data_IF_307112751952
#
_entry.id   IF_307112751952
#
_cell.length_a   1.000
_cell.length_b   1.000
_cell.length_c   1.000
_cell.angle_alpha   90.00
_cell.angle_beta   90.00
_cell.angle_gamma   90.00
#
_symmetry.space_group_name_H-M   'P 1'
#
loop_
_entity.id
_entity.type
_entity.pdbx_description
1 polymer ?
#
# COMPACT_ATOMS: atom_id res chain seq x y z
N UNK A 1 58.76 32.43 -34.59
CA UNK A 1 59.32 31.86 -33.65
C UNK A 1 58.25 30.88 -33.33
N UNK A 2 58.01 29.61 -33.55
CA UNK A 2 58.50 28.53 -33.87
C UNK A 2 58.38 27.63 -32.28
N UNK A 3 57.10 26.78 -32.04
CA UNK A 3 57.44 25.11 -32.09
C UNK A 3 57.21 25.08 -30.66
N UNK A 4 56.52 24.87 -30.09
CA UNK A 4 56.54 23.21 -30.51
C UNK A 4 55.15 21.98 -29.81
N UNK A 5 54.73 21.06 -30.93
CA UNK A 5 53.78 20.27 -30.75
C UNK A 5 54.31 19.05 -29.70
N UNK A 6 53.39 18.40 -29.04
CA UNK A 6 53.63 16.82 -28.75
C UNK A 6 53.76 16.63 -27.02
N UNK A 7 52.33 16.88 -26.34
CA UNK A 7 51.85 16.09 -25.48
C UNK A 7 50.92 14.74 -25.64
N UNK A 8 51.20 13.72 -25.93
CA UNK A 8 50.00 12.76 -26.85
C UNK A 8 48.85 12.19 -25.27
N UNK A 9 47.88 12.47 -24.91
CA UNK A 9 46.95 12.38 -24.32
C UNK A 9 46.59 10.61 -24.22
N UNK A 10 47.72 10.12 -23.05
CA UNK A 10 47.04 8.58 -23.02
C UNK A 10 45.62 8.75 -22.60
N UNK A 11 44.40 8.60 -23.07
CA UNK A 11 43.70 8.36 -22.67
C UNK A 11 43.34 6.51 -22.59
N UNK A 12 43.43 6.47 -20.82
CA UNK A 12 43.42 5.33 -20.59
C UNK A 12 41.68 4.57 -20.64
N UNK A 13 41.34 3.91 -21.17
CA UNK A 13 40.12 3.38 -21.04
C UNK A 13 39.54 2.59 -19.92
N UNK A 14 39.37 3.11 -18.98
CA UNK A 14 38.64 2.68 -18.10
C UNK A 14 37.28 1.71 -18.38
N UNK A 15 37.61 0.96 -18.93
CA UNK A 15 36.18 -0.34 -19.04
C UNK A 15 35.70 -0.39 -17.55
N UNK A 16 34.70 0.30 -17.48
CA UNK A 16 33.74 -0.13 -16.22
C UNK A 16 33.04 -1.49 -16.27
N UNK A 17 33.13 -2.18 -15.70
CA UNK A 17 32.76 -3.20 -15.59
C UNK A 17 30.82 -3.03 -14.89
N UNK A 18 30.53 -2.65 -16.23
CA UNK A 18 28.55 -3.09 -15.89
C UNK A 18 28.87 -4.34 -15.16
N UNK A 19 27.92 -4.65 -14.32
CA UNK A 19 27.65 -5.79 -13.36
C UNK A 19 27.11 -6.55 -14.73
N UNK A 20 27.38 -7.55 -15.13
CA UNK A 20 26.45 -8.76 -15.69
C UNK A 20 25.11 -9.00 -15.14
N UNK A 21 24.46 -8.46 -15.35
CA UNK A 21 22.77 -9.14 -15.25
C UNK A 21 22.90 -10.65 -15.20
N UNK A 22 22.77 -11.51 -14.06
CA UNK A 22 23.06 -13.01 -14.10
C UNK A 22 22.17 -13.42 -15.53
N UNK A 23 22.21 -14.59 -15.84
CA UNK A 23 21.79 -15.16 -16.97
C UNK A 23 20.84 -15.34 -17.31
N UNK A 24 19.33 -15.26 -16.44
CA UNK A 24 18.37 -15.80 -16.13
C UNK A 24 17.54 -14.21 -16.52
N UNK A 25 18.43 -12.82 -16.14
CA UNK A 25 17.63 -11.73 -16.39
C UNK A 25 17.82 -11.65 -18.22
N UNK A 26 18.39 -12.38 -18.93
CA UNK A 26 18.67 -12.30 -20.61
C UNK A 26 17.59 -12.68 -21.09
N UNK A 27 16.31 -11.99 -21.41
CA UNK A 27 15.17 -12.65 -21.94
C UNK A 27 14.05 -12.50 -20.66
N UNK A 28 14.45 -11.72 -19.60
CA UNK A 28 12.94 -11.70 -18.22
C UNK A 28 12.25 -10.25 -19.15
N UNK A 29 10.87 -10.89 -18.84
CA UNK A 29 10.08 -9.18 -19.25
C UNK A 29 10.16 -8.37 -17.89
N UNK A 30 10.63 -6.88 -19.02
CA UNK A 30 10.32 -5.85 -17.80
C UNK A 30 9.23 -5.19 -17.58
N UNK A 31 8.63 -4.92 -16.19
CA UNK A 31 7.36 -4.89 -15.93
C UNK A 31 7.63 -3.25 -15.09
N UNK A 32 7.22 -2.42 -15.97
CA UNK A 32 7.32 -1.10 -15.04
C UNK A 32 6.29 -0.88 -13.48
N UNK A 33 6.91 -0.68 -12.55
CA UNK A 33 5.72 -0.72 -11.54
C UNK A 33 6.06 0.45 -10.90
N UNK A 34 5.15 1.22 -10.55
CA UNK A 34 5.11 2.33 -9.44
C UNK A 34 4.58 1.52 -7.55
N UNK A 35 5.11 1.79 -6.54
CA UNK A 35 5.13 1.29 -5.30
C UNK A 35 5.12 2.77 -4.53
N UNK A 36 4.77 3.10 -3.00
CA UNK A 36 4.71 3.63 -2.00
C UNK A 36 6.29 3.77 -1.96
N UNK A 37 6.19 5.14 -1.23
CA UNK A 37 8.02 5.15 -0.98
C UNK A 37 8.70 4.75 0.04
N UNK A 38 7.82 3.94 0.48
CA UNK A 38 7.83 3.41 2.45
C UNK A 38 7.28 2.16 2.30
N UNK A 39 7.81 0.84 3.00
CA UNK A 39 7.34 -0.02 2.97
C UNK A 39 7.41 -0.32 4.90
N UNK A 40 6.40 -0.95 5.05
CA UNK A 40 6.34 -1.50 6.83
C UNK A 40 5.87 -3.20 6.97
N UNK A 41 5.85 -3.46 7.98
CA UNK A 41 5.53 -4.79 8.09
C UNK A 41 4.25 -5.55 7.67
N UNK A 42 3.44 -4.54 7.13
CA UNK A 42 2.17 -5.30 6.04
C UNK A 42 2.22 -5.55 4.93
N UNK A 43 3.37 -4.76 4.23
CA UNK A 43 3.66 -4.51 2.68
C UNK A 43 4.83 -6.06 2.47
N UNK A 44 5.69 -6.70 3.61
CA UNK A 44 6.42 -7.63 3.23
C UNK A 44 6.03 -8.49 2.31
N UNK A 45 4.44 -9.09 2.20
CA UNK A 45 4.77 -10.63 1.50
C UNK A 45 4.27 -9.69 0.26
N UNK A 46 3.63 -8.79 -0.25
CA UNK A 46 3.21 -8.51 -1.41
C UNK A 46 4.76 -7.73 -2.13
N UNK A 47 5.54 -6.95 -1.05
CA UNK A 47 6.70 -6.73 -2.00
C UNK A 47 7.39 -7.90 -2.16
N UNK A 48 7.84 -8.83 -1.03
CA UNK A 48 8.38 -9.72 -1.62
C UNK A 48 7.95 -10.81 -2.69
N UNK A 49 6.80 -10.96 -3.15
CA UNK A 49 6.19 -11.29 -4.15
C UNK A 49 6.90 -11.05 -5.36
N UNK A 50 6.81 -9.24 -6.06
CA UNK A 50 7.34 -8.74 -7.00
C UNK A 50 8.82 -8.85 -6.89
N UNK A 51 9.43 -8.56 -5.58
CA UNK A 51 10.86 -8.41 -6.19
C UNK A 51 11.71 -9.80 -5.65
N UNK A 52 11.39 -11.01 -4.84
CA UNK A 52 11.67 -11.86 -4.89
C UNK A 52 11.40 -13.18 -5.70
N UNK A 53 9.84 -13.08 -5.70
CA UNK A 53 9.34 -14.50 -6.89
C UNK A 53 8.77 -14.38 -8.08
N UNK A 54 8.49 -13.04 -8.01
CA UNK A 54 7.97 -12.59 -9.91
C UNK A 54 9.53 -12.62 -10.56
N UNK A 55 10.69 -12.19 -10.36
CA UNK A 55 12.08 -12.94 -10.98
C UNK A 55 12.17 -14.40 -11.58
N UNK A 56 11.86 -15.58 -11.16
CA UNK A 56 12.05 -16.79 -10.99
C UNK A 56 10.54 -17.38 -11.72
N UNK A 57 9.85 -16.59 -12.09
CA UNK A 57 8.46 -16.49 -13.38
C UNK A 57 8.97 -15.51 -14.18
N UNK A 58 9.99 -14.77 -14.85
CA UNK A 58 10.49 -14.52 -15.78
C UNK A 58 10.07 -12.79 -16.11
N UNK A 59 9.90 -12.22 -14.93
CA UNK A 59 9.90 -10.55 -15.14
C UNK A 59 10.95 -10.19 -14.36
N UNK A 60 11.20 -8.88 -14.97
CA UNK A 60 11.85 -8.53 -14.50
C UNK A 60 11.81 -6.60 -14.10
N UNK A 61 11.01 -7.01 -12.93
CA UNK A 61 9.91 -5.61 -12.31
C UNK A 61 11.17 -4.21 -12.31
N UNK A 62 10.43 -2.60 -12.62
CA UNK A 62 11.27 -2.06 -12.37
C UNK A 62 11.06 -0.94 -11.66
N UNK A 63 10.83 -1.03 -10.16
CA UNK A 63 10.34 -0.43 -9.45
C UNK A 63 10.53 1.40 -9.37
N UNK A 64 9.79 1.99 -9.40
CA UNK A 64 9.53 3.48 -9.40
C UNK A 64 8.63 3.98 -7.97
N UNK A 65 9.81 4.66 -6.98
CA UNK A 65 8.71 4.62 -5.68
C UNK A 65 8.38 5.93 -5.81
N UNK A 66 7.14 6.46 -4.98
CA UNK A 66 6.69 7.94 -5.05
C UNK A 66 5.35 8.00 -3.59
N UNK A 67 5.61 9.09 -3.12
CA UNK A 67 5.47 8.99 -1.36
C UNK A 67 3.56 9.38 -1.68
N UNK A 68 3.08 9.65 -2.60
CA UNK A 68 1.45 10.53 -2.85
C UNK A 68 0.70 9.33 -3.40
N UNK A 69 0.06 8.98 -3.11
CA UNK A 69 -0.95 7.85 -3.03
C UNK A 69 -1.98 8.74 -4.94
N UNK A 70 -1.94 9.72 -4.81
CA UNK A 70 -2.75 10.78 -5.93
C UNK A 70 -1.38 10.15 -6.82
N UNK A 71 -0.25 10.80 -6.76
CA UNK A 71 0.52 10.65 -7.86
C UNK A 71 1.01 9.11 -8.55
N UNK A 72 0.43 8.25 -7.70
CA UNK A 72 0.84 6.81 -8.11
C UNK A 72 -0.42 6.94 -8.81
N UNK A 73 -1.85 6.72 -8.69
CA UNK A 73 -2.69 6.85 -9.64
C UNK A 73 -2.42 7.60 -10.96
N UNK A 74 -2.20 9.00 -10.85
CA UNK A 74 -1.33 9.89 -12.17
C UNK A 74 -0.40 8.52 -13.41
N UNK A 75 0.22 8.19 -12.58
CA UNK A 75 1.36 7.44 -13.24
C UNK A 75 0.69 6.49 -13.77
N UNK A 76 -0.05 5.68 -13.64
CA UNK A 76 -0.97 4.80 -14.32
C UNK A 76 -1.68 5.20 -15.72
N UNK A 77 -2.39 6.17 -15.32
CA UNK A 77 -3.51 7.29 -16.02
C UNK A 77 -2.23 7.32 -17.19
N UNK A 78 -0.96 8.17 -16.95
CA UNK A 78 -0.44 8.39 -17.90
C UNK A 78 0.74 7.48 -18.63
N UNK A 79 0.17 5.92 -18.53
CA UNK A 79 1.23 4.92 -18.43
C UNK A 79 2.86 4.91 -18.44
N UNK A 80 3.19 5.67 -17.83
CA UNK A 80 4.43 6.09 -16.83
C UNK A 80 4.69 4.61 -16.20
N UNK A 81 3.33 3.92 -15.62
CA UNK A 81 4.14 2.63 -15.00
C UNK A 81 3.05 1.81 -15.43
N UNK A 82 2.92 0.07 -15.60
CA UNK A 82 2.38 -0.58 -16.70
C UNK A 82 1.23 -1.33 -15.18
N UNK A 83 2.10 -1.44 -13.95
CA UNK A 83 0.65 -1.99 -12.74
C UNK A 83 1.61 -0.84 -11.61
N UNK A 84 0.63 -0.58 -10.68
CA UNK A 84 0.98 0.31 -9.67
C UNK A 84 0.43 -0.11 -8.41
N UNK A 85 1.02 0.42 -7.43
CA UNK A 85 0.29 0.28 -6.09
C UNK A 85 -1.06 1.62 -5.98
N UNK A 86 -1.82 1.27 -5.27
CA UNK A 86 -2.40 2.94 -4.87
C UNK A 86 -3.86 2.04 -4.22
N UNK A 87 -5.10 3.48 -4.03
CA UNK A 87 -5.89 3.35 -3.11
C UNK A 87 -6.74 2.77 -4.19
N UNK A 88 -8.40 2.16 -3.89
CA UNK A 88 -9.51 1.79 -3.98
C UNK A 88 -10.06 2.75 -4.39
N UNK A 89 -9.96 3.65 -3.83
CA UNK A 89 -11.10 5.09 -3.67
C UNK A 89 -10.45 5.72 -4.90
N UNK A 90 -9.16 6.20 -4.79
CA UNK A 90 -8.56 7.45 -5.80
C UNK A 90 -8.89 6.58 -7.21
N UNK A 91 -9.06 5.56 -7.36
CA UNK A 91 -9.03 4.47 -8.52
C UNK A 91 -10.42 4.58 -8.90
N UNK A 92 -11.49 4.69 -8.19
CA UNK A 92 -13.05 4.80 -8.57
C UNK A 92 -12.99 6.21 -8.70
N UNK A 93 -12.82 7.16 -8.46
CA UNK A 93 -13.09 8.63 -8.24
C UNK A 93 -12.19 8.99 -9.58
N UNK A 94 -10.93 8.57 -9.96
CA UNK A 94 -10.21 8.60 -11.10
C UNK A 94 -11.47 8.14 -12.54
N UNK A 95 -11.46 6.86 -12.24
CA UNK A 95 -12.61 6.23 -13.58
C UNK A 95 -14.00 6.90 -13.07
N UNK A 96 -14.57 6.97 -12.29
CA UNK A 96 -15.97 8.03 -12.42
C UNK A 96 -15.46 9.22 -12.87
N UNK A 97 -14.63 9.75 -13.26
CA UNK A 97 -13.98 11.11 -13.74
C UNK A 97 -13.41 10.75 -15.27
N UNK A 98 -13.49 9.69 -15.62
CA UNK A 98 -13.34 8.68 -17.04
C UNK A 98 -12.17 8.36 -17.10
N UNK A 99 -11.06 8.44 -16.22
CA UNK A 99 -9.92 7.36 -16.77
C UNK A 99 -10.32 5.61 -16.70
N UNK A 100 -9.40 5.02 -17.96
CA UNK A 100 -9.21 3.71 -18.19
C UNK A 100 -8.23 3.20 -16.87
N UNK A 101 -8.77 3.10 -15.69
CA UNK A 101 -8.29 2.11 -14.56
C UNK A 101 -8.87 0.50 -14.13
N UNK A 102 -8.03 -0.18 -13.82
CA UNK A 102 -8.78 -1.63 -13.22
C UNK A 102 -8.33 -2.06 -12.07
N UNK A 103 -8.68 -2.37 -11.14
CA UNK A 103 -8.26 -2.77 -10.10
C UNK A 103 -7.67 -4.08 -9.98
N UNK A 104 -6.81 -4.90 -10.13
CA UNK A 104 -6.58 -6.19 -10.54
C UNK A 104 -6.54 -7.15 -9.64
N UNK A 105 -5.55 -6.62 -8.29
CA UNK A 105 -5.38 -7.31 -7.20
C UNK A 105 -5.71 -6.14 -5.57
N UNK A 106 -5.46 -6.97 -5.02
CA UNK A 106 -5.29 -6.10 -3.27
C UNK A 106 -3.83 -6.64 -2.55
N UNK A 107 -3.81 -5.79 -2.26
CA UNK A 107 -2.02 -5.56 -1.40
C UNK A 107 -2.38 -6.77 0.21
N UNK A 108 -3.30 -6.34 0.83
CA UNK A 108 -3.92 -7.22 1.61
C UNK A 108 -5.02 -6.84 1.68
N UNK A 109 -5.49 -7.95 2.61
CA UNK A 109 -7.91 -8.08 2.86
C UNK A 109 -8.06 -6.96 3.57
N UNK A 110 -7.18 -6.66 4.97
CA UNK A 110 -7.46 -6.04 5.69
C UNK A 110 -6.28 -5.10 5.95
N UNK A 111 -6.47 -3.65 5.80
CA UNK A 111 -5.48 -2.72 6.84
C UNK A 111 -4.98 -2.59 7.99
N UNK A 112 -3.60 -2.14 7.85
CA UNK A 112 -3.22 -2.19 9.87
C UNK A 112 -3.09 -0.82 9.84
N UNK A 113 -3.44 -0.29 9.37
CA UNK A 113 -4.32 1.42 9.94
C UNK A 113 -5.13 1.32 11.08
N UNK A 114 -4.79 1.89 12.00
CA UNK A 114 -5.22 2.07 13.80
C UNK A 114 -5.62 3.79 13.43
N UNK A 115 -6.85 4.14 14.31
CA UNK A 115 -6.96 5.51 14.21
C UNK A 115 -6.06 5.71 16.07
N UNK A 116 -5.35 6.46 16.28
CA UNK A 116 -4.47 6.83 17.30
C UNK A 116 -4.80 7.99 17.82
N UNK A 117 -5.04 8.35 18.81
CA UNK A 117 -5.18 9.74 19.25
C UNK A 117 -4.35 9.98 20.81
N UNK A 118 -4.33 11.04 21.19
CA UNK A 118 -3.80 11.40 22.10
C UNK A 118 -5.04 11.59 23.53
N UNK A 119 -4.62 10.79 23.93
CA UNK A 119 -5.91 10.43 25.51
C UNK A 119 -6.13 11.39 26.24
N UNK A 120 -5.57 12.52 26.52
CA UNK A 120 -5.29 13.57 27.18
C UNK A 120 -6.28 15.02 26.70
N UNK A 121 -6.53 15.26 25.48
CA UNK A 121 -7.41 15.65 24.49
C UNK A 121 -8.59 15.14 23.61
N UNK A 122 -8.36 13.37 23.03
CA UNK A 122 -9.28 12.85 23.06
C UNK A 122 -9.85 11.64 23.12
N UNK A 123 -11.00 11.27 24.59
CA UNK A 123 -10.58 10.47 25.19
C UNK A 123 -11.80 9.45 24.14
N UNK A 124 -12.85 10.14 23.43
CA UNK A 124 -13.93 9.40 22.25
C UNK A 124 -14.47 10.23 21.13
N UNK A 125 -14.60 9.53 20.49
CA UNK A 125 -14.98 10.43 19.19
C UNK A 125 -16.11 11.25 19.31
N UNK A 126 -16.54 11.67 20.09
CA UNK A 126 -17.18 12.91 20.04
C UNK A 126 -16.09 13.88 20.23
N UNK A 127 -15.05 13.78 20.95
CA UNK A 127 -14.34 14.90 21.49
C UNK A 127 -13.69 15.59 19.68
N UNK A 128 -13.86 14.77 18.54
CA UNK A 128 -12.82 15.05 17.45
C UNK A 128 -13.93 16.35 17.00
N UNK A 129 -14.92 16.78 17.67
CA UNK A 129 -16.16 17.82 17.16
C UNK A 129 -15.08 19.47 17.85
N UNK A 130 -14.27 18.90 18.61
CA UNK A 130 -13.65 20.39 19.26
C UNK A 130 -12.72 21.04 18.16
N UNK A 131 -12.93 22.25 18.03
CA UNK A 131 -11.96 23.13 17.32
C UNK A 131 -10.84 22.32 17.62
N UNK A 132 -10.41 22.76 18.62
CA UNK A 132 -9.02 22.18 19.10
C UNK A 132 -8.25 21.35 18.72
N UNK A 133 -9.35 20.40 18.23
CA UNK A 133 -8.93 18.56 18.25
C UNK A 133 -8.86 18.69 16.39
N UNK A 134 -7.89 18.68 16.26
CA UNK A 134 -7.38 18.42 14.84
C UNK A 134 -6.61 17.08 14.83
N UNK A 135 -7.20 16.54 13.43
CA UNK A 135 -7.13 15.16 12.75
C UNK A 135 -6.20 15.41 11.68
N UNK A 136 -5.32 14.60 11.35
CA UNK A 136 -4.64 14.90 10.07
C UNK A 136 -4.74 13.28 9.09
N UNK A 137 -4.67 12.99 7.83
CA UNK A 137 -4.81 12.26 7.37
C UNK A 137 -4.37 12.62 6.37
N UNK A 138 -3.80 11.52 5.38
CA UNK A 138 -2.49 11.61 4.34
C UNK A 138 -3.14 12.45 2.97
N UNK A 139 -4.56 12.95 2.46
CA UNK A 139 -4.97 13.37 1.75
C UNK A 139 -6.39 13.25 1.21
N UNK A 140 -7.68 14.53 1.50
CA UNK A 140 -8.91 14.16 1.95
C UNK A 140 -9.48 13.71 0.56
N UNK A 141 -10.31 12.57 1.37
CA UNK A 141 -10.97 12.09 0.70
C UNK A 141 -10.19 10.63 -0.16
N UNK A 142 -8.57 10.64 0.14
CA UNK A 142 -8.15 9.29 0.31
C UNK A 142 -8.55 8.62 1.43
N UNK A 143 -8.01 7.01 1.19
CA UNK A 143 -8.61 5.63 2.68
C UNK A 143 -8.72 6.07 3.82
N UNK A 144 -7.45 6.90 3.78
CA UNK A 144 -6.53 7.04 5.61
C UNK A 144 -8.21 8.10 6.05
N UNK A 145 -8.80 9.40 5.00
CA UNK A 145 -10.06 9.94 5.32
C UNK A 145 -11.14 9.26 5.45
N UNK A 146 -11.73 8.74 4.43
CA UNK A 146 -12.72 7.70 4.61
C UNK A 146 -12.91 6.50 5.49
N UNK A 147 -11.84 5.81 5.62
CA UNK A 147 -12.17 4.80 6.77
C UNK A 147 -12.89 5.43 8.26
N UNK A 148 -12.53 6.41 8.30
CA UNK A 148 -12.90 7.49 9.79
C UNK A 148 -14.84 7.59 9.93
N UNK A 149 -15.07 7.60 8.30
CA UNK A 149 -16.88 7.92 8.27
C UNK A 149 -17.40 7.04 8.70
N UNK A 150 -17.44 6.09 8.19
CA UNK A 150 -18.60 5.05 8.64
C UNK A 150 -18.25 5.09 10.50
N UNK A 151 -17.51 5.11 10.66
CA UNK A 151 -17.55 4.73 12.66
C UNK A 151 -18.06 6.17 13.33
N UNK A 152 -17.47 7.25 12.83
CA UNK A 152 -17.97 8.38 13.37
C UNK A 152 -19.67 8.64 13.00
N UNK A 153 -19.81 8.50 12.25
CA UNK A 153 -21.53 8.71 11.93
C UNK A 153 -22.16 7.42 12.42
N UNK A 154 -21.61 6.48 12.69
CA UNK A 154 -22.26 5.46 13.80
C UNK A 154 -22.50 5.97 15.17
N UNK A 155 -21.59 6.46 15.37
CA UNK A 155 -21.12 7.26 17.18
C UNK A 155 -21.76 8.56 17.26
N UNK A 156 -22.71 9.36 16.13
CA UNK A 156 -23.49 10.21 16.26
C UNK A 156 -22.55 11.76 16.19
N UNK A 157 -21.15 11.65 15.41
CA UNK A 157 -20.29 12.22 15.61
C UNK A 157 -20.57 13.24 13.97
N UNK A 158 -20.88 15.22 13.81
CA UNK A 158 -21.23 15.36 13.14
C UNK A 158 -19.62 15.67 12.41
N UNK A 159 -19.39 15.12 11.13
CA UNK A 159 -17.81 15.08 10.33
C UNK A 159 -17.70 16.31 10.12
N UNK A 160 -18.67 16.87 9.79
CA UNK A 160 -18.48 18.66 9.06
C UNK A 160 -17.65 19.38 10.26
N UNK A 161 -17.65 19.08 11.39
CA UNK A 161 -16.95 19.08 12.70
C UNK A 161 -15.94 19.32 12.71
N UNK A 162 -15.65 18.27 12.29
CA UNK A 162 -13.87 17.35 12.56
C UNK A 162 -13.01 18.29 11.86
N UNK A 163 -12.04 18.84 12.37
CA UNK A 163 -11.18 19.81 11.47
C UNK A 163 -9.75 18.91 11.11
N UNK A 164 -9.79 18.55 9.73
CA UNK A 164 -9.22 17.64 9.02
C UNK A 164 -7.91 18.73 8.57
N UNK A 165 -6.88 17.92 8.66
CA UNK A 165 -5.23 18.36 7.89
C UNK A 165 -4.89 17.28 6.83
N UNK A 166 -4.21 18.16 6.08
CA UNK A 166 -3.37 17.15 5.37
C UNK A 166 -2.09 16.79 6.16
N UNK A 167 -1.24 15.67 6.13
CA UNK A 167 -0.19 15.76 6.70
C UNK A 167 0.31 13.89 5.83
N UNK A 168 0.67 14.15 4.91
CA UNK A 168 1.03 13.16 3.84
C UNK A 168 1.11 11.26 4.70
N UNK A 169 2.47 11.07 4.37
CA UNK A 169 2.82 9.61 4.87
C UNK A 169 3.08 9.34 6.79
N UNK A 170 2.11 8.17 6.92
CA UNK A 170 2.11 7.27 8.23
C UNK A 170 3.42 8.39 8.99
N UNK A 171 4.33 8.05 8.62
CA UNK A 171 5.68 8.69 9.59
C UNK A 171 5.71 10.00 9.81
N UNK A 172 5.29 10.88 9.16
CA UNK A 172 5.10 12.47 9.35
C UNK A 172 3.58 12.74 10.31
N UNK A 173 2.52 11.94 9.75
CA UNK A 173 1.05 12.02 11.05
C UNK A 173 1.88 11.62 12.34
N UNK A 174 2.34 10.36 12.96
CA UNK A 174 3.24 10.31 13.85
C UNK A 174 3.66 11.18 14.20
N UNK A 175 4.49 11.66 14.02
CA UNK A 175 5.11 13.14 14.54
C UNK A 175 4.60 14.05 14.54
N UNK A 176 3.89 14.44 14.13
CA UNK A 176 2.74 15.63 14.21
C UNK A 176 2.08 15.41 15.52
N UNK A 177 1.16 13.54 15.73
CA UNK A 177 0.92 13.68 16.71
C UNK A 177 1.64 13.66 18.54
N UNK A 178 2.86 13.01 17.79
CA UNK A 178 4.36 13.15 19.22
C UNK A 178 4.18 14.57 19.93
N UNK A 179 4.30 15.48 18.60
CA UNK A 179 4.66 17.10 18.72
C UNK A 179 3.07 17.31 19.34
N UNK A 180 2.45 17.43 19.28
CA UNK A 180 0.63 17.90 19.59
C UNK A 180 0.35 19.15 18.89
N UNK A 181 1.08 18.79 17.60
CA UNK A 181 0.46 19.81 16.43
C UNK A 181 -0.75 19.43 16.06
N UNK A 182 -1.06 17.89 16.36
CA UNK A 182 -2.69 17.28 16.31
C UNK A 182 -2.98 16.19 16.96
N UNK A 183 -4.08 15.94 17.42
CA UNK A 183 -4.53 15.31 18.20
C UNK A 183 -5.05 14.20 17.92
N UNK A 184 -5.10 13.35 16.46
CA UNK A 184 -5.52 12.29 16.41
C UNK A 184 -5.37 12.01 14.51
N UNK A 185 -4.74 10.56 14.09
CA UNK A 185 -3.78 10.36 13.25
C UNK A 185 -4.38 8.47 12.94
N UNK A 186 -4.55 8.61 11.31
CA UNK A 186 -4.62 7.04 11.21
C UNK A 186 -2.83 6.70 11.14
N UNK A 187 -2.41 6.02 11.61
CA UNK A 187 -1.10 5.25 11.62
C UNK A 187 -1.32 3.49 11.72
N UNK A 188 -0.06 3.19 11.26
CA UNK A 188 -0.38 1.81 10.92
C UNK A 188 0.35 1.05 12.31
N UNK A 189 -0.41 -0.31 12.77
CA UNK A 189 -0.40 -1.44 13.94
C UNK A 189 1.06 -1.44 14.55
N UNK A 190 2.28 -1.56 14.14
CA UNK A 190 3.34 -1.20 14.67
C UNK A 190 3.27 0.08 15.17
N UNK A 191 3.45 1.02 14.57
CA UNK A 191 3.48 2.59 14.59
C UNK A 191 3.13 3.18 15.75
N UNK A 192 1.58 2.43 15.82
CA UNK A 192 0.61 2.38 17.19
C UNK A 192 0.75 2.01 18.22
N UNK A 193 1.64 0.81 18.59
CA UNK A 193 2.70 0.21 19.42
C UNK A 193 3.92 1.18 19.80
N UNK A 194 4.27 1.48 18.77
CA UNK A 194 5.59 2.80 19.22
C UNK A 194 4.97 4.16 19.95
N UNK A 195 4.18 4.22 19.62
CA UNK A 195 3.77 5.57 20.29
C UNK A 195 3.27 5.53 21.40
N UNK A 196 2.37 4.06 21.65
CA UNK A 196 1.92 3.66 23.25
C UNK A 196 3.01 3.19 24.43
N UNK A 197 4.51 3.62 23.57
CA UNK A 197 5.54 3.22 24.76
C UNK A 197 5.86 4.47 24.90
N UNK A 198 5.66 6.13 24.14
CA UNK A 198 6.42 7.53 24.63
C UNK A 198 5.22 8.40 24.79
N UNK A 199 3.98 8.04 25.03
CA UNK A 199 3.18 9.00 25.48
C UNK A 199 1.83 8.49 25.76
N UNK A 200 1.08 9.38 26.43
CA UNK A 200 -0.94 8.77 26.49
C UNK A 200 -1.49 8.96 25.54
N UNK A 201 -0.80 7.76 24.69
CA UNK A 201 -1.32 7.75 23.19
C UNK A 201 -2.69 6.42 23.50
N UNK A 202 -3.86 6.35 22.60
CA UNK A 202 -4.51 5.38 22.43
C UNK A 202 -5.08 5.58 21.37
N UNK A 203 -5.68 3.55 20.83
CA UNK A 203 -6.45 3.59 19.14
C UNK A 203 -7.80 3.87 19.79
N UNK A 204 -8.38 4.61 19.44
CA UNK A 204 -9.88 4.93 18.56
C UNK A 204 -10.61 3.58 17.76
N UNK A 205 -9.81 3.46 16.95
CA UNK A 205 -10.29 2.79 16.20
C UNK A 205 -9.51 1.78 15.15
N UNK A 206 -10.03 0.63 14.99
CA UNK A 206 -9.50 -0.36 14.90
C UNK A 206 -10.27 -1.02 13.56
N UNK A 207 -10.09 -0.96 12.35
CA UNK A 207 -11.13 -0.95 11.13
C UNK A 207 -11.79 -2.41 11.10
N UNK A 208 -10.60 -3.65 10.89
CA UNK A 208 -10.92 -4.65 10.69
C UNK A 208 -12.23 -5.19 11.77
N UNK A 209 -12.51 -4.58 12.66
CA UNK A 209 -13.25 -4.78 13.79
C UNK A 209 -15.03 -3.85 13.24
N UNK A 210 -14.77 -3.22 12.55
CA UNK A 210 -15.76 -2.00 11.96
C UNK A 210 -16.32 -2.96 10.66
N UNK A 211 -15.32 -2.87 9.87
CA UNK A 211 -15.66 -3.65 8.56
C UNK A 211 -15.43 -5.04 8.37
N UNK A 212 -15.84 -5.52 7.75
CA UNK A 212 -15.70 -7.11 6.82
C UNK A 212 -14.55 -7.47 6.25
N UNK A 213 -14.61 -6.49 5.43
CA UNK A 213 -13.10 -6.22 4.81
C UNK A 213 -12.95 -4.86 4.16
N UNK A 214 -11.79 -4.36 4.43
CA UNK A 214 -11.19 -2.94 4.47
C UNK A 214 -9.77 -3.11 3.71
N UNK A 215 -10.38 -2.81 2.16
CA UNK A 215 -9.41 -3.17 0.95
C UNK A 215 -8.33 -1.74 0.93
N UNK A 216 -7.92 -1.68 1.52
CA UNK A 216 -6.92 -0.44 1.75
C UNK A 216 -5.78 0.07 0.46
N UNK A 217 -5.03 -0.90 -0.09
CA UNK A 217 -4.34 -0.70 -1.07
C UNK A 217 -4.34 -1.77 -1.85
N UNK A 218 -4.40 -1.76 -2.86
CA UNK A 218 -4.64 -2.76 -4.42
C UNK A 218 -3.51 -2.35 -5.43
N UNK A 219 -3.39 -3.16 -6.43
CA UNK A 219 -2.93 -2.95 -7.75
C UNK A 219 -3.78 -2.38 -8.71
N UNK A 220 -3.45 -1.40 -9.47
CA UNK A 220 -4.05 -1.40 -10.27
C UNK A 220 -3.56 -1.22 -11.80
N UNK A 221 -3.74 -1.44 -13.29
CA UNK A 221 -3.26 -1.43 -14.22
C UNK A 221 -4.11 -0.34 -15.37
N UNK A 222 -3.73 0.07 -16.87
CA UNK A 222 -4.59 0.92 -17.56
C UNK A 222 -5.64 -0.83 -17.76
N UNK A 223 -7.02 -0.31 -17.89
CA UNK A 223 -7.70 -0.86 -18.72
C UNK A 223 -7.05 -1.58 -20.26
N UNK A 224 -6.87 -0.64 -20.65
CA UNK A 224 -6.13 -0.67 -22.38
C UNK A 224 -4.85 -2.08 -22.21
N UNK A 225 -4.04 -1.13 -21.34
CA UNK A 225 -3.03 -2.28 -21.34
C UNK A 225 -3.31 -3.66 -20.62
N UNK A 226 -4.11 -3.58 -20.01
CA UNK A 226 -4.37 -5.19 -19.71
C UNK A 226 -5.21 -6.24 -20.81
N UNK A 227 -6.34 -5.55 -21.72
CA UNK A 227 -6.29 -6.14 -23.03
C UNK A 227 -5.93 -7.55 -23.76
N UNK A 228 -4.03 -6.78 -23.30
CA UNK A 228 -3.27 -7.83 -24.01
C UNK A 228 -3.33 -9.33 -23.13
N UNK A 229 -2.83 -10.32 -23.90
CA UNK A 229 -3.03 -11.38 -23.24
C UNK A 229 -1.84 -11.49 -22.29
N UNK A 230 -0.70 -11.14 -22.82
CA UNK A 230 0.79 -11.39 -22.12
C UNK A 230 0.59 -10.52 -20.48
N UNK A 231 -0.17 -8.89 -21.01
CA UNK A 231 -0.39 -8.37 -19.73
C UNK A 231 -1.42 -9.07 -18.43
N UNK A 232 -2.58 -9.35 -19.28
CA UNK A 232 -3.20 -10.50 -17.85
C UNK A 232 -2.54 -11.46 -17.63
N UNK A 233 -1.35 -12.20 -18.24
CA UNK A 233 -0.56 -13.44 -17.45
C UNK A 233 0.38 -12.84 -17.12
N UNK A 234 0.66 -11.21 -16.55
CA UNK A 234 1.78 -11.22 -15.43
C UNK A 234 0.72 -10.34 -14.25
N UNK A 235 -0.44 -10.60 -14.39
CA UNK A 235 -1.24 -9.82 -13.53
C UNK A 235 -1.59 -11.76 -12.92
N UNK A 236 -2.38 -12.29 -13.64
CA UNK A 236 -2.35 -14.08 -12.95
C UNK A 236 -0.84 -14.19 -11.60
N UNK A 237 0.45 -14.02 -12.41
CA UNK A 237 1.56 -14.59 -11.95
C UNK A 237 1.79 -13.80 -11.43
N UNK A 238 1.79 -12.40 -10.68
CA UNK A 238 1.29 -11.26 -9.71
C UNK A 238 1.14 -12.14 -8.35
N UNK A 239 -0.16 -12.08 -8.85
CA UNK A 239 -1.60 -12.78 -7.84
C UNK A 239 -0.95 -14.03 -7.30
N UNK A 240 -0.56 -15.53 -8.38
CA UNK A 240 -0.23 -15.94 -7.83
C UNK A 240 0.82 -16.17 -6.87
N UNK A 241 2.28 -15.58 -7.09
CA UNK A 241 3.16 -15.15 -6.10
C UNK A 241 2.69 -14.33 -4.91
N UNK A 242 2.06 -13.27 -5.06
CA UNK A 242 1.04 -12.66 -3.84
C UNK A 242 0.73 -14.00 -2.97
N UNK A 243 -0.22 -14.59 -3.14
CA UNK A 243 -0.82 -15.84 -2.43
C UNK A 243 0.01 -16.79 -2.43
N UNK A 244 1.10 -17.05 -2.67
CA UNK A 244 2.52 -17.69 -2.50
C UNK A 244 3.29 -17.13 -0.99
N UNK A 245 3.86 -16.13 -1.14
CA UNK A 245 4.22 -14.88 -0.38
C UNK A 245 3.19 -14.98 1.11
N UNK A 246 2.07 -14.61 0.79
CA UNK A 246 0.74 -14.65 2.03
C UNK A 246 0.60 -15.95 2.79
N UNK A 247 0.48 -17.28 2.23
CA UNK A 247 0.74 -18.57 2.78
C UNK A 247 1.80 -18.50 3.38
N UNK A 248 2.78 -18.43 2.92
CA UNK A 248 4.48 -18.47 3.84
C UNK A 248 4.45 -17.36 4.80
N UNK A 249 4.35 -15.80 4.67
CA UNK A 249 3.95 -15.41 5.61
C UNK A 249 3.08 -15.59 6.79
N UNK A 250 1.86 -16.40 6.65
CA UNK A 250 1.42 -16.65 7.61
C UNK A 250 1.48 -17.87 8.37
N UNK A 251 2.23 -18.42 7.56
CA UNK A 251 2.99 -19.99 8.28
C UNK A 251 4.74 -20.23 8.69
N UNK A 252 5.15 -18.60 8.59
CA UNK A 252 6.75 -18.93 8.44
C UNK A 252 7.41 -17.53 9.20
N UNK A 253 7.46 -17.58 10.38
CA UNK A 253 7.75 -15.97 11.18
C UNK A 253 9.16 -15.78 10.72
N UNK A 254 9.79 -16.73 10.18
CA UNK A 254 11.40 -16.62 10.03
C UNK A 254 11.56 -16.04 8.86
N UNK A 255 11.04 -16.45 7.91
CA UNK A 255 10.61 -15.57 6.56
C UNK A 255 10.09 -14.47 6.38
N UNK A 256 9.71 -14.65 7.39
CA UNK A 256 8.69 -13.28 7.45
C UNK A 256 9.47 -11.98 7.65
N UNK A 257 10.28 -12.23 9.53
CA UNK A 257 11.45 -11.54 9.72
C UNK A 257 12.76 -11.04 8.46
N UNK A 258 13.11 -12.19 7.94
CA UNK A 258 14.01 -12.18 6.30
C UNK A 258 13.46 -11.11 5.59
N UNK A 259 12.16 -11.31 5.23
CA UNK A 259 11.70 -9.94 4.20
C UNK A 259 11.54 -8.86 4.77
N UNK A 260 10.91 -8.83 6.29
CA UNK A 260 11.00 -7.59 7.16
C UNK A 260 12.45 -6.56 7.04
N UNK A 261 13.75 -7.24 6.95
CA UNK A 261 14.94 -6.39 6.81
C UNK A 261 15.16 -6.49 5.40
N UNK A 262 14.61 -7.29 4.92
CA UNK A 262 15.30 -6.91 3.43
C UNK A 262 14.32 -5.53 2.67
N UNK A 263 13.08 -5.74 3.47
CA UNK A 263 12.17 -4.76 2.35
C UNK A 263 11.50 -3.50 2.94
N UNK A 264 11.50 -3.75 4.36
CA UNK A 264 10.85 -2.81 5.52
C UNK A 264 12.06 -1.58 5.34
N UNK A 265 11.50 -0.09 5.22
CA UNK A 265 12.20 1.21 5.13
C UNK A 265 12.53 1.79 6.40
N UNK A 266 11.58 1.14 7.38
CA UNK A 266 12.29 2.07 8.54
C UNK A 266 13.76 2.05 8.90
N UNK A 267 14.38 2.64 10.08
CA UNK A 267 15.73 2.82 9.89
C UNK A 267 16.33 1.45 10.82
N UNK A 268 15.83 1.17 11.74
CA UNK A 268 16.03 0.12 11.92
C UNK A 268 15.65 -1.20 11.96
N UNK A 269 15.36 -1.42 10.33
CA UNK A 269 14.95 -2.68 10.25
C UNK A 269 15.43 -3.79 9.73
N UNK A 270 16.83 -3.42 9.65
CA UNK A 270 18.18 -4.64 9.63
C UNK A 270 18.33 -5.25 10.87
N UNK A 271 17.82 -4.56 12.19
CA UNK A 271 18.44 -5.11 13.51
C UNK A 271 17.12 -5.85 13.93
N UNK A 272 15.97 -6.00 12.96
CA UNK A 272 14.75 -6.64 13.81
C UNK A 272 14.96 -8.37 13.90
N UNK A 273 14.58 -8.47 14.91
CA UNK A 273 15.11 -10.08 14.96
C UNK A 273 13.32 -10.79 14.94
N UNK A 274 13.28 -12.09 14.89
CA UNK A 274 12.06 -12.65 15.09
C UNK A 274 11.23 -12.65 16.70
N UNK A 275 11.96 -12.62 17.39
CA UNK A 275 11.35 -11.95 19.00
C UNK A 275 11.04 -10.95 18.92
N UNK A 276 11.50 -9.79 18.52
CA UNK A 276 11.05 -8.28 18.12
C UNK A 276 9.77 -8.11 17.51
N UNK A 277 10.11 -8.63 16.16
CA UNK A 277 8.72 -8.91 15.22
C UNK A 277 7.21 -9.49 16.08
N UNK A 278 7.61 -10.20 16.68
CA UNK A 278 6.86 -11.32 17.20
C UNK A 278 5.39 -10.81 17.29
N UNK A 279 5.08 -9.31 17.97
CA UNK A 279 3.97 -9.21 18.32
C UNK A 279 3.26 -8.28 16.71
N UNK A 280 4.17 -7.63 16.21
CA UNK A 280 3.46 -7.44 14.96
C UNK A 280 3.13 -8.33 14.01
N UNK A 281 4.37 -9.53 14.02
CA UNK A 281 3.57 -10.36 12.88
C UNK A 281 1.86 -11.61 13.52
N UNK A 282 2.25 -11.70 14.78
CA UNK A 282 1.23 -12.26 15.32
C UNK A 282 -0.31 -11.40 14.76
N UNK A 283 0.04 -9.89 15.28
CA UNK A 283 -1.15 -9.06 14.84
C UNK A 283 -1.57 -8.85 13.77
N UNK A 284 -0.62 -8.89 12.41
CA UNK A 284 -0.88 -9.27 11.13
C UNK A 284 -1.50 -10.45 10.68
N UNK A 285 -1.07 -11.78 11.18
CA UNK A 285 -1.64 -12.72 10.60
C UNK A 285 -2.39 -13.19 11.44
N UNK A 286 -2.93 -12.71 12.98
CA UNK A 286 -3.96 -13.81 13.48
C UNK A 286 -4.84 -13.00 13.98
N UNK A 287 -4.93 -11.51 14.12
CA UNK A 287 -5.43 -10.69 14.71
C UNK A 287 -6.42 -9.95 13.53
N UNK A 288 -5.36 -9.29 12.23
CA UNK A 288 -5.92 -8.38 11.44
C UNK A 288 -6.64 -9.38 10.29
N UNK A 289 -5.28 -10.28 10.05
CA UNK A 289 -5.90 -11.62 9.38
C UNK A 289 -5.55 -11.00 7.81
N UNK A 290 -4.41 -10.27 7.81
CA UNK A 290 -4.49 -8.85 6.98
C UNK A 290 -4.11 -9.90 5.48
N UNK A 291 -3.25 -11.01 5.80
CA UNK A 291 -3.11 -12.19 4.17
C UNK A 291 -3.96 -12.92 3.82
N UNK A 292 -4.89 -12.99 3.34
CA UNK A 292 -6.12 -14.12 2.58
C UNK A 292 -4.66 -15.39 2.05
N UNK A 293 -5.06 -16.03 2.17
CA UNK A 293 -4.68 -17.43 1.47
C UNK A 293 -4.88 -17.43 0.02
N UNK A 294 -5.73 -17.34 -0.19
CA UNK A 294 -6.62 -17.12 -1.52
C UNK A 294 -7.44 -15.98 -1.93
N UNK A 295 -6.73 -15.26 -2.76
CA UNK A 295 -7.39 -13.60 -3.11
C UNK A 295 -8.08 -14.23 -4.02
N UNK A 296 -9.52 -13.92 -3.58
CA UNK A 296 -11.04 -14.37 -4.64
C UNK A 296 -11.57 -12.58 -5.08
N UNK A 297 -11.03 -11.58 -4.38
CA UNK A 297 -11.83 -10.47 -5.30
C UNK A 297 -13.27 -9.88 -4.77
N UNK A 298 -14.32 -10.56 -3.89
CA UNK A 298 -15.42 -11.18 -4.03
C UNK A 298 -16.15 -9.27 -3.94
N UNK A 299 -16.84 -9.70 -4.94
CA UNK A 299 -17.64 -7.96 -5.50
C UNK A 299 -18.47 -7.77 -3.90
N UNK A 300 -18.83 -8.77 -2.64
CA UNK A 300 -19.58 -8.29 -2.13
C UNK A 300 -19.10 -7.07 -1.43
N UNK A 301 -17.37 -7.58 -1.14
CA UNK A 301 -16.53 -6.74 -0.06
C UNK A 301 -16.35 -5.07 -0.64
N UNK A 302 -16.65 -4.61 -2.08
CA UNK A 302 -16.65 -3.73 -2.77
C UNK A 302 -17.70 -2.96 -2.53
N UNK A 303 -19.22 -3.85 -2.81
CA UNK A 303 -20.53 -3.11 -2.70
C UNK A 303 -20.69 -2.65 -1.26
N UNK A 304 -19.81 -3.25 -0.09
CA UNK A 304 -20.35 -2.94 1.21
C UNK A 304 -19.72 -1.63 1.52
N UNK A 305 -18.53 -0.97 0.77
CA UNK A 305 -17.50 0.09 1.01
C UNK A 305 -17.97 0.89 0.41
N UNK A 306 -18.77 1.02 -0.66
CA UNK A 306 -19.10 2.24 -1.88
C UNK A 306 -20.12 3.12 -1.45
N UNK A 307 -20.97 2.61 -0.36
CA UNK A 307 -21.82 3.48 1.10
C UNK A 307 -20.90 4.84 1.74
N UNK A 308 -19.44 4.05 2.04
CA UNK A 308 -18.93 4.56 3.14
C UNK A 308 -18.23 5.87 2.07
N UNK A 309 -17.67 5.78 0.49
CA UNK A 309 -16.95 6.16 -0.08
C UNK A 309 -18.14 7.18 -0.35
N UNK A 310 -19.00 7.09 -0.73
CA UNK A 310 -20.40 8.72 -0.88
C UNK A 310 -20.80 9.24 0.13
N UNK A 311 -20.75 8.71 1.31
CA UNK A 311 -20.87 9.46 2.36
C UNK A 311 -19.77 10.34 2.88
N UNK A 312 -18.60 10.03 2.42
CA UNK A 312 -17.05 10.95 2.71
C UNK A 312 -17.11 11.58 1.82
N UNK A 313 -18.02 11.51 0.63
CA UNK A 313 -17.77 12.10 -0.74
C UNK A 313 -16.51 12.34 -1.73
N UNK A 314 -16.17 11.23 -1.46
CA UNK A 314 -14.51 10.64 -2.08
C UNK A 314 -15.60 10.39 -3.70
N UNK A 315 -16.38 9.86 -3.69
CA UNK A 315 -17.39 9.29 -4.93
C UNK A 315 -18.44 10.18 -4.85
N UNK A 316 -18.80 10.16 -6.63
CA UNK A 316 -20.18 10.79 -6.52
C UNK A 316 -21.09 9.30 -6.73
N UNK A 317 -20.91 8.28 -7.09
CA UNK A 317 -21.87 7.03 -6.94
C UNK A 317 -22.27 7.23 -7.99
N UNK A 318 -21.67 7.42 -9.27
CA UNK A 318 -21.83 7.28 -10.87
C UNK A 318 -21.22 5.69 -11.44
N UNK A 319 -19.83 5.34 -10.65
CA UNK A 319 -19.14 3.93 -10.51
C UNK A 319 -19.77 2.61 -9.93
N UNK A 320 -19.66 1.69 -10.61
CA UNK A 320 -20.04 0.53 -9.94
C UNK A 320 -18.97 -0.02 -10.42
N UNK A 321 -18.35 -0.98 -8.44
CA UNK A 321 -17.11 -2.05 -8.55
C UNK A 321 -17.03 -2.66 -9.51
N UNK A 322 -18.57 -3.42 -10.54
CA UNK A 322 -17.92 -4.24 -11.67
C UNK A 322 -17.46 -3.78 -12.89
N UNK A 323 -17.67 -2.13 -13.05
CA UNK A 323 -16.93 -1.53 -13.89
C UNK A 323 -15.47 -1.46 -13.69
N UNK A 324 -14.99 -1.47 -12.33
CA UNK A 324 -13.59 -1.13 -12.06
C UNK A 324 -12.92 -2.04 -11.71
N UNK A 325 -13.17 -3.24 -10.82
CA UNK A 325 -12.74 -4.53 -10.22
C UNK A 325 -12.85 -5.75 -11.47
N UNK A 326 -11.46 -6.13 -11.65
CA UNK A 326 -10.91 -7.47 -12.47
C UNK A 326 -11.18 -8.44 -11.90
N UNK A 327 -12.01 -9.51 -11.52
CA UNK A 327 -11.97 -10.32 -10.88
C UNK A 327 -11.96 -11.97 -11.19
N UNK A 328 -12.01 -11.96 -12.62
CA UNK A 328 -11.87 -13.01 -13.31
C UNK A 328 -10.17 -13.56 -13.41
N UNK A 329 -9.18 -12.95 -13.29
CA UNK A 329 -7.67 -13.16 -13.02
C UNK A 329 -7.41 -13.24 -11.89
N UNK A 330 -7.96 -12.97 -10.83
CA UNK A 330 -7.95 -13.63 -9.43
C UNK A 330 -8.23 -15.10 -9.71
N UNK A 331 -9.60 -15.32 -9.90
CA UNK A 331 -10.45 -16.53 -9.97
C UNK A 331 -9.36 -17.59 -10.96
N UNK A 332 -9.05 -17.37 -12.02
CA UNK A 332 -7.61 -17.94 -12.62
C UNK A 332 -6.25 -18.16 -11.89
N UNK A 333 -5.83 -17.13 -10.93
CA UNK A 333 -4.79 -17.07 -10.35
C UNK A 333 -5.00 -18.63 -9.26
N UNK A 334 -6.01 -18.07 -8.60
CA UNK A 334 -6.51 -19.46 -7.44
C UNK A 334 -6.54 -20.90 -8.23
N UNK A 335 -7.04 -20.96 -9.66
CA UNK A 335 -7.53 -21.96 -9.83
C UNK A 335 -6.03 -22.44 -10.37
N UNK A 336 -5.60 -22.26 -10.93
CA UNK A 336 -3.97 -22.33 -11.27
C UNK A 336 -2.73 -22.96 -10.02
N UNK A 337 -2.56 -22.24 -9.17
CA UNK A 337 -2.01 -22.54 -7.73
C UNK A 337 -2.63 -23.44 -6.82
N UNK A 338 -3.79 -23.80 -7.03
CA UNK A 338 -4.46 -24.66 -6.43
C UNK A 338 -5.27 -24.08 -5.27
N UNK A 339 -6.19 -24.12 -5.02
CA UNK A 339 -6.90 -23.48 -3.55
C UNK A 339 -6.82 -23.66 -2.56
#
# INVERSE_FOLDING_TARGET
MLLSRRHALKAGAAAGLLPLAPAWAQGARQLKVNQLGFALGIHVPTTAALADIMPGMGYAPVVQRIDQIRTLTQTLIAGAAELGETDSITVMSAVESGADLKIVSLWYMHTSLVFVANADKVREFKDLEKPENVVAVNGKGDITHVMLFGPLLKRGVDVKKVNIVEIGGSGARMQALQSGRVQAVPVHFDQAAELAKKGNFKVLLEPWKEYKAWINEIWACSGTWLKKKENERAVIDLIKAQMTAFRRANSDPAWYTEGYRKHVTLANAKEATQESLKPVWEGLTKEIKAFPNTIDMKMEYWHDLMPVYRQAEAIQGKVKPEQVVETSLAKQAVSELGG
#
